data_IF_270912715290
#
_entry.id   IF_270912715290
#
_cell.length_a   1.000
_cell.length_b   1.000
_cell.length_c   1.000
_cell.angle_alpha   90.00
_cell.angle_beta   90.00
_cell.angle_gamma   90.00
#
_symmetry.space_group_name_H-M   'P 1'
#
loop_
_entity.id
_entity.type
_entity.pdbx_description
1 polymer ?
#
# COMPACT_ATOMS: atom_id res chain seq x y z
N UNK A 1 -7.02 -1.65 -4.92
CA UNK A 1 -6.35 -2.38 -4.02
C UNK A 1 -5.58 -1.99 -3.24
N UNK A 2 -3.83 -1.64 -3.98
CA UNK A 2 -2.91 -1.09 -3.10
C UNK A 2 -3.11 -0.18 -2.10
N UNK A 3 -3.72 1.35 -3.23
CA UNK A 3 -3.77 2.34 -3.24
C UNK A 3 -5.00 2.82 -2.03
N UNK A 4 -5.70 1.98 -1.64
CA UNK A 4 -7.03 2.53 -0.41
C UNK A 4 -6.26 2.61 1.11
N UNK A 5 -7.03 2.90 1.82
CA UNK A 5 -6.88 3.58 3.31
C UNK A 5 -5.45 4.33 4.22
N UNK A 6 -5.32 5.02 2.72
CA UNK A 6 -4.64 6.07 3.31
C UNK A 6 -3.38 5.88 3.03
N UNK A 7 -3.00 5.05 1.92
CA UNK A 7 -1.37 4.04 1.83
C UNK A 7 -0.46 5.40 1.29
N UNK A 8 -1.17 6.31 0.14
CA UNK A 8 -0.53 7.46 -0.28
C UNK A 8 -0.62 8.64 0.00
N UNK A 9 -1.51 9.14 1.19
CA UNK A 9 -2.03 10.04 1.81
C UNK A 9 -2.97 10.42 1.64
N UNK A 10 -3.80 9.94 0.79
CA UNK A 10 -5.16 10.16 -0.04
C UNK A 10 -5.77 9.11 1.17
N UNK A 11 -7.42 9.39 1.61
CA UNK A 11 -7.90 8.06 1.79
C UNK A 11 -7.56 6.70 0.90
N UNK A 12 -8.34 7.85 -0.72
CA UNK A 12 -8.21 6.88 -2.06
C UNK A 12 -7.23 7.15 -2.69
N UNK A 13 -6.54 6.74 -3.12
CA UNK A 13 -5.42 6.84 -4.55
C UNK A 13 -6.47 8.39 -5.49
N UNK A 14 -7.54 7.41 -5.98
CA UNK A 14 -8.71 8.26 -6.82
C UNK A 14 -8.74 10.06 -6.56
N UNK A 15 -8.68 9.91 -4.74
CA UNK A 15 -8.94 11.35 -4.74
C UNK A 15 -7.99 12.12 -4.76
N UNK A 16 -6.69 11.95 -4.97
CA UNK A 16 -5.65 12.84 -5.83
C UNK A 16 -5.81 13.32 -6.66
N UNK A 17 -6.63 13.04 -7.71
CA UNK A 17 -6.81 13.63 -8.65
C UNK A 17 -8.75 14.13 -9.03
N UNK A 18 -9.16 13.96 -7.64
CA UNK A 18 -10.43 14.83 -7.64
C UNK A 18 -11.65 13.47 -8.45
N UNK A 19 -11.15 12.09 -8.56
CA UNK A 19 -11.68 11.17 -9.41
C UNK A 19 -12.38 10.82 -8.60
N UNK A 20 -13.83 10.06 -8.98
CA UNK A 20 -14.90 8.99 -8.69
C UNK A 20 -15.14 8.29 -9.60
N UNK A 21 -14.30 7.00 -9.17
CA UNK A 21 -14.67 5.95 -10.63
C UNK A 21 -15.88 5.53 -10.60
N UNK A 22 -16.08 4.57 -11.48
CA UNK A 22 -17.82 3.82 -11.60
C UNK A 22 -18.01 2.69 -11.13
N UNK A 23 -16.34 2.30 -10.64
CA UNK A 23 -16.11 1.05 -10.20
C UNK A 23 -14.61 1.17 -9.63
N UNK A 24 -14.49 0.61 -8.22
CA UNK A 24 -13.70 0.14 -7.36
C UNK A 24 -13.07 -1.38 -6.59
N UNK A 25 -11.95 -1.26 -7.01
CA UNK A 25 -11.52 -2.36 -6.61
C UNK A 25 -10.68 -2.51 -5.11
N UNK A 26 -11.51 -2.71 -3.99
CA UNK A 26 -10.92 -2.79 -2.83
C UNK A 26 -9.87 -4.26 -2.13
N UNK A 27 -9.48 -4.10 -1.05
CA UNK A 27 -8.99 -5.36 -0.56
C UNK A 27 -7.64 -4.75 0.73
N UNK A 28 -6.85 -6.00 1.05
CA UNK A 28 -5.67 -5.62 1.29
C UNK A 28 -5.32 -4.77 2.88
N UNK A 29 -5.27 -3.34 2.78
CA UNK A 29 -5.63 -2.76 4.23
C UNK A 29 -6.79 -2.41 4.66
N UNK A 30 -8.15 -2.71 3.81
CA UNK A 30 -9.42 -3.00 4.06
C UNK A 30 -9.92 -4.01 5.06
N UNK A 31 -8.97 -4.52 5.76
CA UNK A 31 -8.88 -5.76 7.22
C UNK A 31 -7.69 -5.59 8.18
N UNK A 32 -7.20 -4.22 7.60
CA UNK A 32 -5.86 -4.43 8.26
C UNK A 32 -4.83 -6.07 8.27
N UNK A 33 -4.79 -6.70 7.12
CA UNK A 33 -4.52 -7.90 7.44
C UNK A 33 -4.51 -8.78 7.75
N UNK A 34 -5.85 -8.63 8.67
CA UNK A 34 -6.22 -9.50 9.29
C UNK A 34 -6.30 -11.24 9.11
N UNK A 35 -7.69 -10.58 7.89
CA UNK A 35 -8.09 -11.72 7.26
C UNK A 35 -8.48 -11.31 5.75
N UNK A 36 -8.66 -12.48 4.94
CA UNK A 36 -9.23 -11.99 3.00
C UNK A 36 -10.09 -11.62 3.14
N UNK A 37 -10.05 -10.31 2.13
CA UNK A 37 -11.21 -9.87 2.00
C UNK A 37 -10.83 -9.24 0.78
N UNK A 38 -11.82 -8.87 -0.13
CA UNK A 38 -12.23 -8.01 -0.84
C UNK A 38 -13.19 -7.72 -1.24
N UNK A 39 -13.30 -6.81 -2.24
CA UNK A 39 -14.89 -5.81 -2.57
C UNK A 39 -14.39 -5.20 -3.78
N UNK A 40 -15.69 -5.40 -4.94
CA UNK A 40 -16.06 -4.24 -6.21
C UNK A 40 -17.15 -3.24 -6.04
N UNK A 41 -16.48 -2.22 -5.29
CA UNK A 41 -17.81 -0.72 -5.55
C UNK A 41 -18.14 -0.64 -6.88
N UNK A 42 -19.45 -0.64 -6.93
CA UNK A 42 -19.93 0.45 -8.66
C UNK A 42 -21.02 1.04 -8.13
N UNK A 43 -21.44 2.06 -8.98
CA UNK A 43 -22.24 3.16 -8.95
C UNK A 43 -23.75 2.86 -9.52
N UNK A 44 -24.61 2.82 -8.99
CA UNK A 44 -25.89 2.27 -9.44
C UNK A 44 -26.31 2.27 -10.72
N UNK A 45 -25.66 3.22 -11.41
CA UNK A 45 -25.32 3.20 -13.58
C UNK A 45 -25.01 1.78 -13.79
N UNK A 46 -23.93 1.24 -13.11
CA UNK A 46 -23.00 0.31 -13.91
C UNK A 46 -24.21 -0.97 -12.71
N UNK A 47 -24.56 -1.23 -11.53
CA UNK A 47 -25.09 -2.23 -10.93
C UNK A 47 -26.70 -2.66 -11.87
N UNK A 48 -27.07 -1.41 -11.89
CA UNK A 48 -28.61 -2.01 -12.96
C UNK A 48 -28.41 -1.88 -14.05
N UNK A 49 -27.18 -1.65 -15.45
CA UNK A 49 -26.71 -2.04 -16.42
C UNK A 49 -26.41 -3.41 -16.53
N UNK A 50 -25.56 -3.93 -15.37
CA UNK A 50 -25.20 -5.34 -15.20
C UNK A 50 -26.35 -6.43 -14.88
N UNK A 51 -27.23 -5.44 -13.96
CA UNK A 51 -28.81 -6.60 -13.66
C UNK A 51 -30.34 -6.21 -14.62
N UNK A 52 -29.61 -5.66 -16.43
CA UNK A 52 -30.60 -5.41 -16.98
C UNK A 52 -31.66 -5.05 -17.23
N UNK A 53 -31.39 -4.18 -16.53
CA UNK A 53 -32.31 -2.90 -16.45
C UNK A 53 -31.96 -1.32 -15.97
N UNK A 54 -32.86 -0.55 -15.93
CA UNK A 54 -32.58 1.21 -15.34
C UNK A 54 -33.29 1.32 -14.27
N UNK A 55 -34.08 0.33 -13.32
CA UNK A 55 -34.89 0.63 -11.91
C UNK A 55 -34.31 -0.76 -11.03
N UNK A 56 -35.09 -1.42 -9.70
CA UNK A 56 -34.72 -1.84 -9.01
C UNK A 56 -36.03 -3.12 -8.91
N UNK A 57 -36.77 -3.00 -10.12
CA UNK A 57 -37.57 -4.04 -10.34
C UNK A 57 -37.25 -5.06 -11.32
N UNK A 58 -37.34 -6.16 -10.40
CA UNK A 58 -36.87 -7.79 -10.96
C UNK A 58 -35.33 -7.85 -11.75
N UNK A 59 -34.25 -7.45 -10.96
CA UNK A 59 -32.56 -7.15 -11.27
C UNK A 59 -32.45 -8.70 -11.52
N UNK A 60 -31.92 -8.91 -12.93
CA UNK A 60 -30.88 -10.13 -13.21
C UNK A 60 -29.99 -10.31 -12.26
N UNK A 61 -29.81 -11.51 -11.68
CA UNK A 61 -28.40 -11.79 -11.13
C UNK A 61 -27.26 -11.50 -11.47
N UNK A 62 -26.42 -10.62 -10.94
CA UNK A 62 -24.71 -11.03 -11.62
C UNK A 62 -24.38 -12.24 -11.32
N UNK A 63 -24.37 -13.26 -11.94
CA UNK A 63 -23.53 -14.67 -11.95
C UNK A 63 -22.25 -15.00 -11.17
N UNK A 64 -22.03 -14.51 -10.54
CA UNK A 64 -20.57 -13.94 -9.49
C UNK A 64 -21.14 -14.39 -8.19
N UNK A 65 -20.93 -15.65 -7.09
CA UNK A 65 -21.00 -15.72 -5.83
C UNK A 65 -19.63 -16.57 -5.31
N UNK A 66 -18.79 -16.31 -4.66
CA UNK A 66 -17.71 -16.65 -3.92
C UNK A 66 -18.38 -17.70 -2.84
N UNK A 67 -17.85 -18.57 -2.36
CA UNK A 67 -18.44 -19.19 -1.34
C UNK A 67 -18.22 -18.99 -0.40
N UNK A 68 -17.31 -18.18 0.42
CA UNK A 68 -17.04 -16.96 1.50
C UNK A 68 -17.27 -15.36 1.33
N UNK A 69 -17.88 -15.35 0.20
CA UNK A 69 -18.58 -13.73 0.06
C UNK A 69 -19.19 -12.95 1.12
N UNK A 70 -19.09 -12.20 1.29
CA UNK A 70 -19.57 -11.30 2.69
C UNK A 70 -19.68 -12.57 3.76
N UNK A 71 -18.29 -12.82 4.01
CA UNK A 71 -18.21 -13.69 5.77
C UNK A 71 -17.73 -12.82 6.62
N UNK A 72 -19.12 -12.79 7.29
CA UNK A 72 -19.34 -12.28 8.36
C UNK A 72 -18.10 -11.85 9.89
N UNK A 73 -17.26 -12.64 9.84
CA UNK A 73 -15.73 -12.44 10.23
C UNK A 73 -15.05 -11.55 9.77
N UNK A 74 -14.67 -11.78 8.41
CA UNK A 74 -14.28 -10.75 7.49
C UNK A 74 -14.67 -9.37 7.74
N UNK A 75 -15.63 -9.36 7.44
CA UNK A 75 -16.50 -8.62 7.63
C UNK A 75 -16.27 -6.95 8.94
N UNK A 76 -16.80 -7.97 10.45
CA UNK A 76 -16.49 -7.66 11.08
C UNK A 76 -14.89 -6.83 11.64
N UNK A 77 -14.33 -7.89 11.19
CA UNK A 77 -12.47 -7.05 11.38
C UNK A 77 -12.49 -6.09 10.50
N UNK A 78 -13.33 -5.95 8.71
CA UNK A 78 -12.46 -4.90 8.49
C UNK A 78 -13.83 -3.62 8.66
N UNK A 79 -14.80 -3.58 9.09
CA UNK A 79 -15.43 -2.89 10.11
C UNK A 79 -14.41 -1.95 11.20
N UNK A 80 -13.60 -3.06 11.74
CA UNK A 80 -12.86 -2.59 13.28
C UNK A 80 -12.02 -1.76 12.41
N UNK A 81 -11.09 -2.45 11.71
CA UNK A 81 -10.08 -1.54 10.74
C UNK A 81 -10.59 -0.40 10.61
N UNK A 82 -11.40 -0.19 9.90
CA UNK A 82 -11.66 1.11 9.39
C UNK A 82 -11.91 2.27 10.31
N UNK A 83 -12.90 1.60 11.25
CA UNK A 83 -13.13 2.47 12.68
C UNK A 83 -11.73 2.95 13.02
N UNK A 84 -10.54 2.47 13.40
CA UNK A 84 -9.12 2.11 13.93
C UNK A 84 -9.11 3.70 12.97
N UNK A 85 -8.37 3.61 12.14
CA UNK A 85 -8.11 3.97 10.95
C UNK A 85 -8.33 5.52 11.20
N UNK A 86 -10.20 5.40 10.82
CA UNK A 86 -10.80 7.17 10.80
C UNK A 86 -10.63 7.77 12.40
N UNK A 87 -10.98 6.88 13.64
CA UNK A 87 -10.68 7.32 14.64
C UNK A 87 -9.23 7.84 14.67
N UNK A 88 -8.21 7.42 14.12
CA UNK A 88 -6.56 7.81 14.75
C UNK A 88 -6.39 9.43 13.63
N UNK A 89 -5.42 10.11 13.95
CA UNK A 89 -4.42 11.13 13.21
C UNK A 89 -3.85 10.53 12.05
N UNK A 90 -4.25 10.18 11.29
CA UNK A 90 -3.98 9.18 10.45
C UNK A 90 -3.19 9.94 9.34
N UNK A 91 -3.58 10.50 8.91
CA UNK A 91 -3.28 11.62 7.70
C UNK A 91 -1.86 12.45 8.08
N UNK A 92 -2.24 12.51 9.52
CA UNK A 92 -0.59 13.16 10.12
C UNK A 92 0.49 12.36 10.34
N UNK A 93 0.44 10.97 10.50
CA UNK A 93 1.31 9.63 10.73
C UNK A 93 1.84 9.55 9.25
N UNK A 94 0.94 9.47 8.63
CA UNK A 94 1.25 9.14 6.86
C UNK A 94 2.05 10.19 6.20
N UNK A 95 1.76 11.36 6.40
CA UNK A 95 2.64 12.77 6.17
C UNK A 95 4.05 12.81 6.97
N UNK A 96 4.09 12.52 8.57
CA UNK A 96 5.63 12.31 8.85
C UNK A 96 6.05 11.09 8.47
N UNK A 97 5.35 9.85 8.28
CA UNK A 97 6.59 9.11 7.20
C UNK A 97 6.84 9.27 6.30
N UNK A 98 5.93 10.41 5.50
CA UNK A 98 6.55 10.55 3.98
C UNK A 98 7.92 12.00 4.08
N UNK A 99 7.74 12.63 5.04
CA UNK A 99 8.59 13.77 4.99
C UNK A 99 9.93 12.76 5.69
N UNK A 100 9.75 11.74 6.19
CA UNK A 100 11.04 10.83 6.80
C UNK A 100 11.63 10.10 5.79
N UNK A 101 10.83 9.49 5.17
CA UNK A 101 11.30 8.84 3.79
C UNK A 101 11.93 10.24 2.62
N UNK A 102 11.17 10.94 2.54
CA UNK A 102 12.12 11.62 1.92
C UNK A 102 13.30 12.21 2.17
N UNK A 103 13.67 12.84 3.66
CA UNK A 103 14.43 13.20 4.11
C UNK A 103 15.82 11.79 4.40
N UNK A 104 15.73 10.90 4.74
CA UNK A 104 16.18 9.77 5.39
C UNK A 104 16.54 8.83 3.99
N UNK A 105 16.07 8.66 3.05
CA UNK A 105 15.89 7.59 1.76
C UNK A 105 15.84 8.17 0.75
N UNK A 106 14.67 9.03 0.24
CA UNK A 106 14.78 9.56 -1.61
C UNK A 106 15.95 10.84 -1.45
N UNK A 107 16.45 11.42 -0.48
CA UNK A 107 17.58 12.83 -1.06
C UNK A 107 18.52 12.41 -0.93
N UNK A 108 19.25 11.54 0.19
CA UNK A 108 20.78 10.85 -0.15
C UNK A 108 20.52 9.71 -0.75
N UNK A 109 19.81 8.86 -1.91
CA UNK A 109 20.17 8.17 -2.47
C UNK A 109 19.60 8.66 -4.01
N UNK A 110 19.04 9.22 -4.18
CA UNK A 110 18.58 9.68 -5.39
C UNK A 110 19.80 9.88 -6.42
N UNK A 111 20.96 10.24 -6.18
CA UNK A 111 22.45 10.67 -7.05
C UNK A 111 23.24 9.75 -6.69
N UNK A 112 22.67 8.27 -6.64
CA UNK A 112 23.81 7.15 -5.50
C UNK A 112 24.06 6.58 -7.05
N UNK A 113 25.49 5.77 -7.43
CA UNK A 113 25.74 5.11 -8.55
C UNK A 113 25.16 3.91 -8.85
N UNK A 114 24.50 3.32 -7.74
CA UNK A 114 23.98 2.13 -8.56
C UNK A 114 21.91 2.27 -8.38
N UNK A 115 21.77 3.57 -8.17
CA UNK A 115 20.54 3.74 -7.58
C UNK A 115 19.87 4.15 -9.10
N UNK A 116 18.78 3.66 -9.89
CA UNK A 116 18.50 4.58 -10.91
C UNK A 116 17.22 5.72 -10.76
N UNK A 117 16.57 5.83 -10.22
CA UNK A 117 15.40 6.39 -9.24
C UNK A 117 14.66 6.41 -7.88
N UNK A 118 14.98 7.78 -7.11
CA UNK A 118 14.31 7.75 -5.62
C UNK A 118 13.01 8.09 -5.48
N UNK A 119 11.73 7.23 -5.13
CA UNK A 119 10.57 8.14 -5.30
C UNK A 119 9.66 7.79 -3.80
N UNK A 120 8.98 8.81 -3.59
CA UNK A 120 8.24 8.36 -2.19
C UNK A 120 6.80 9.64 -2.67
N UNK A 121 5.79 8.37 -2.43
CA UNK A 121 4.35 9.36 -2.10
C UNK A 121 3.72 8.24 -0.96
N UNK A 122 3.30 9.54 -0.09
CA UNK A 122 2.66 8.94 1.17
C UNK A 122 3.43 8.32 2.18
N UNK A 123 2.98 7.09 2.73
CA UNK A 123 3.52 6.01 3.76
C UNK A 123 4.23 4.71 2.51
N UNK A 124 4.84 5.44 1.29
CA UNK A 124 5.62 4.20 0.39
C UNK A 124 6.94 5.16 0.08
N UNK A 125 8.28 4.16 0.18
CA UNK A 125 9.65 4.84 -0.21
C UNK A 125 9.94 3.91 -1.21
N UNK A 126 10.64 4.51 -2.56
CA UNK A 126 11.00 3.39 -3.51
C UNK A 126 12.11 3.64 -3.98
N UNK A 127 13.46 2.75 -4.00
CA UNK A 127 14.30 2.87 -4.77
C UNK A 127 14.58 2.31 -5.48
N UNK A 128 14.56 2.65 -6.96
CA UNK A 128 14.68 1.68 -8.36
C UNK A 128 16.10 1.64 -8.51
N UNK A 129 16.89 0.31 -8.42
CA UNK A 129 18.26 0.02 -8.47
C UNK A 129 18.24 -0.29 -9.84
N UNK A 130 19.69 0.58 -10.41
CA UNK A 130 20.32 0.02 -12.19
C UNK A 130 20.49 -1.93 -12.00
N UNK A 131 20.70 -2.59 -11.13
CA UNK A 131 20.56 -4.00 -11.57
C UNK A 131 19.35 -4.65 -10.60
N UNK A 132 18.95 -5.74 -10.85
CA UNK A 132 18.19 -6.60 -10.18
C UNK A 132 18.77 -6.88 -8.99
N UNK A 133 17.93 -7.17 -7.85
CA UNK A 133 18.08 -7.09 -6.43
C UNK A 133 17.93 -8.95 -6.24
N UNK A 134 18.70 -9.80 -5.63
CA UNK A 134 19.10 -11.05 -5.21
C UNK A 134 18.65 -11.31 -4.03
N UNK A 135 18.44 -12.88 -3.57
CA UNK A 135 17.73 -13.70 -2.36
C UNK A 135 19.19 -12.72 -1.56
N UNK A 136 20.48 -13.19 -1.98
CA UNK A 136 21.80 -12.57 -0.54
C UNK A 136 21.10 -11.00 -0.76
N UNK A 137 20.52 -10.31 -1.23
CA UNK A 137 20.37 -9.40 -0.97
C UNK A 137 19.07 -8.84 0.28
N UNK A 138 18.27 -9.93 0.15
CA UNK A 138 17.62 -9.81 1.05
C UNK A 138 17.57 -10.39 2.38
N UNK A 139 19.18 -11.68 2.62
CA UNK A 139 19.38 -12.14 3.40
C UNK A 139 20.10 -10.95 4.30
N UNK A 140 20.96 -10.07 3.58
CA UNK A 140 21.53 -9.04 3.75
C UNK A 140 20.95 -8.10 4.87
N UNK A 141 19.19 -7.83 4.25
CA UNK A 141 18.46 -6.78 4.94
C UNK A 141 18.24 -7.46 6.22
N UNK A 142 18.08 -8.87 6.39
CA UNK A 142 17.08 -9.62 7.42
C UNK A 142 18.72 -10.01 8.48
N UNK A 143 19.37 -10.66 8.14
CA UNK A 143 20.75 -10.71 9.05
C UNK A 143 21.31 -9.59 9.53
N UNK A 144 21.66 -8.86 8.65
CA UNK A 144 22.99 -7.71 9.25
C UNK A 144 22.23 -6.84 9.37
N UNK A 145 21.13 -6.25 9.15
CA UNK A 145 20.13 -5.20 9.06
C UNK A 145 18.84 -5.64 9.89
N UNK A 146 18.63 -6.55 10.05
CA UNK A 146 17.21 -6.89 11.04
C UNK A 146 15.98 -6.06 10.54
N UNK A 147 16.17 -6.37 9.44
CA UNK A 147 15.04 -5.42 8.80
C UNK A 147 14.33 -6.10 7.60
N UNK A 148 13.23 -6.61 7.58
CA UNK A 148 12.05 -7.59 6.55
C UNK A 148 12.00 -6.52 5.50
N UNK A 149 12.45 -6.68 4.35
CA UNK A 149 11.86 -5.79 3.34
C UNK A 149 12.55 -7.58 2.09
N UNK A 150 10.50 -7.17 1.03
CA UNK A 150 10.61 -8.23 -0.17
C UNK A 150 11.09 -7.15 -1.60
N UNK A 151 11.97 -6.95 -1.70
CA UNK A 151 12.63 -6.86 -3.30
C UNK A 151 11.87 -7.43 -4.51
N UNK A 152 11.52 -6.67 -5.40
CA UNK A 152 11.18 -7.55 -6.25
C UNK A 152 11.64 -6.40 -7.69
N UNK A 153 12.49 -7.75 -7.92
CA UNK A 153 13.20 -6.91 -9.39
C UNK A 153 14.16 -6.03 -9.37
N UNK A 154 14.10 -4.78 -9.58
CA UNK A 154 15.03 -4.04 -9.17
C UNK A 154 14.88 -2.88 -8.38
N UNK A 155 13.19 -3.31 -7.95
CA UNK A 155 12.78 -2.15 -6.74
C UNK A 155 13.16 -2.58 -5.34
N UNK A 156 13.71 -1.94 -4.79
CA UNK A 156 13.94 -1.72 -3.14
C UNK A 156 12.93 -0.86 -2.72
N UNK A 157 11.50 -1.35 -2.34
CA UNK A 157 10.72 -0.79 -1.11
C UNK A 157 10.42 -0.77 -0.33
N UNK A 158 9.78 -0.01 0.54
CA UNK A 158 9.00 -0.02 2.06
C UNK A 158 7.66 0.59 2.17
N UNK A 159 6.75 -0.06 2.38
CA UNK A 159 5.64 0.66 2.73
C UNK A 159 4.98 0.35 4.39
N UNK A 160 5.80 0.80 5.16
CA UNK A 160 5.29 0.74 6.49
C UNK A 160 4.48 0.75 7.30
N UNK A 161 3.72 0.18 8.38
CA UNK A 161 2.32 0.16 9.25
C UNK A 161 2.88 2.16 9.50
N UNK A 162 1.46 2.29 9.99
CA UNK A 162 0.94 3.46 10.07
C UNK A 162 1.29 4.01 11.48
N UNK A 163 1.58 3.13 12.57
CA UNK A 163 2.17 2.90 14.01
C UNK A 163 3.60 3.12 13.91
N UNK A 164 4.69 3.05 12.90
CA UNK A 164 5.27 2.72 12.82
C UNK A 164 5.85 4.04 13.68
N UNK A 165 7.25 3.86 14.98
CA UNK A 165 8.09 5.12 15.16
C UNK A 165 9.10 5.73 14.34
N UNK A 166 9.48 6.50 14.60
CA UNK A 166 10.69 7.27 13.85
C UNK A 166 11.95 6.76 13.95
N UNK A 167 11.98 5.93 15.26
CA UNK A 167 13.29 5.18 15.19
C UNK A 167 13.21 3.63 14.47
N UNK A 168 11.93 3.20 14.43
CA UNK A 168 11.94 1.85 13.39
C UNK A 168 12.03 1.86 11.75
N UNK A 169 11.22 3.38 11.69
CA UNK A 169 11.05 3.73 10.10
C UNK A 169 12.66 4.28 9.90
N UNK A 170 13.37 4.82 10.81
CA UNK A 170 14.77 4.96 10.32
C UNK A 170 15.57 3.91 10.31
N UNK A 171 15.59 2.91 11.00
CA UNK A 171 16.32 1.11 11.05
C UNK A 171 15.86 1.09 9.12
N UNK A 172 14.49 1.18 9.04
CA UNK A 172 14.36 0.63 7.50
C UNK A 172 15.30 1.44 6.24
N UNK A 173 14.65 3.04 6.58
CA UNK A 173 15.54 3.96 5.56
C UNK A 173 17.52 3.39 5.55
N UNK A 174 18.14 3.16 7.26
CA UNK A 174 19.64 3.12 6.76
C UNK A 174 19.74 1.60 6.35
N UNK A 175 19.21 0.80 6.37
CA UNK A 175 19.29 -0.63 5.79
C UNK A 175 18.90 -0.45 4.35
N UNK A 176 18.11 0.46 3.99
CA UNK A 176 18.06 0.25 2.50
C UNK A 176 19.31 1.17 2.15
N UNK A 177 19.39 2.54 2.16
CA UNK A 177 20.51 3.13 2.51
C UNK A 177 22.13 2.04 2.07
N UNK A 178 22.15 1.48 3.00
CA UNK A 178 23.51 0.34 3.18
C UNK A 178 23.57 -0.89 2.19
N UNK A 179 22.26 -1.33 1.99
CA UNK A 179 21.94 -2.01 0.59
C UNK A 179 22.54 -1.71 -0.84
N UNK A 180 21.97 -0.29 -0.95
CA UNK A 180 22.23 0.81 -1.94
C UNK A 180 24.09 0.93 -2.49
N UNK A 181 24.51 1.27 -1.36
CA UNK A 181 25.89 1.76 -0.79
C UNK A 181 26.68 0.73 -1.61
N UNK A 182 26.48 -0.87 -0.79
CA UNK A 182 26.94 -1.62 -1.30
C UNK A 182 26.79 -2.30 -2.50
N UNK A 183 25.87 -1.67 -3.37
CA UNK A 183 25.85 -2.20 -4.76
C UNK A 183 26.25 -1.03 -5.52
N UNK A 184 26.78 -0.41 -4.94
CA UNK A 184 27.63 0.82 -5.36
C UNK A 184 29.33 1.02 -5.51
N UNK A 185 29.49 -0.42 -4.99
CA UNK A 185 31.11 -0.69 -5.28
C UNK A 185 31.32 -1.90 -6.02
#
# INVERSE_FOLDING_TARGET
IATGFGRTGELFGCHHAGISPDIMCLGKALTGGYMTMGATIATDEVAFGVSGGKSHDNPLPLMHGPTFMGNPLACSVANASIDLLLSTPWQSRVQSIQRQLRSELMDPCKDMPSVQDARVLGAIGVLEMKEPLGPEDQDFLVDECGVWLRPFGKLLYTMPPFTISEEELRKITTAMRMLAEKKSS
#
